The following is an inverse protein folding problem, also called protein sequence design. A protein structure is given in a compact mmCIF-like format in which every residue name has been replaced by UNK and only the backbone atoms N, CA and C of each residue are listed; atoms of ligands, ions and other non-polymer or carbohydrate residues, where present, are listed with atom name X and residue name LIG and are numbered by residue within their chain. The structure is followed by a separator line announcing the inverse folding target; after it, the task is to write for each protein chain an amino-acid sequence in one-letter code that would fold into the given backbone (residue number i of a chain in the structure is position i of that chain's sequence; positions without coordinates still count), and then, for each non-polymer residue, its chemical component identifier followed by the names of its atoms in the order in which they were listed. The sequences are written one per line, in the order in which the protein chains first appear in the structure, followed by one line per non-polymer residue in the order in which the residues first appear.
data_IF_176810786722
#
_entry.id   IF_176810786722
#
_cell.length_a   1.000
_cell.length_b   1.000
_cell.length_c   1.000
_cell.angle_alpha   90.00
_cell.angle_beta   90.00
_cell.angle_gamma   90.00
#
_symmetry.space_group_name_H-M   'P 1'
#
loop_
_entity.id
_entity.type
_entity.pdbx_description
1 polymer ?
#
# COMPACT_ATOMS: atom_id res chain seq x y z
N UNK A 1 20.63 16.29 -16.17
CA UNK A 1 21.00 15.60 -17.46
C UNK A 1 21.06 13.93 -17.31
N UNK A 2 19.40 13.55 -17.44
CA UNK A 2 19.33 12.37 -17.82
C UNK A 2 17.71 12.41 -18.43
N UNK A 3 17.20 12.59 -19.10
CA UNK A 3 16.20 12.19 -19.89
C UNK A 3 16.48 11.27 -21.27
N UNK A 4 16.79 10.20 -21.02
CA UNK A 4 16.41 9.32 -22.12
C UNK A 4 15.70 8.44 -21.56
N UNK A 5 14.37 8.79 -22.76
CA UNK A 5 13.68 7.50 -23.30
C UNK A 5 13.39 6.55 -22.35
N UNK A 6 12.57 6.58 -21.45
CA UNK A 6 11.47 5.95 -21.23
C UNK A 6 10.34 5.26 -22.01
N UNK A 7 10.66 5.75 -23.36
CA UNK A 7 8.96 5.02 -24.24
C UNK A 7 9.33 3.92 -25.04
N UNK A 8 10.47 3.24 -24.70
CA UNK A 8 10.62 1.93 -25.57
C UNK A 8 11.47 0.57 -24.61
N UNK A 9 10.49 0.84 -23.25
CA UNK A 9 10.90 0.13 -22.20
C UNK A 9 9.54 0.13 -21.55
N UNK A 10 9.33 -1.48 -21.39
CA UNK A 10 8.68 -2.01 -20.56
C UNK A 10 8.82 -2.52 -18.97
N UNK A 11 8.43 -2.03 -17.91
CA UNK A 11 8.60 -2.21 -16.82
C UNK A 11 7.96 -3.16 -16.06
N UNK A 12 8.08 -4.53 -15.45
CA UNK A 12 7.60 -5.57 -14.86
C UNK A 12 7.65 -5.82 -13.42
N UNK A 13 7.28 -5.60 -12.58
CA UNK A 13 7.46 -5.64 -10.85
C UNK A 13 7.17 -6.99 -10.87
N UNK A 14 8.48 -7.93 -10.02
CA UNK A 14 7.98 -9.65 -9.72
C UNK A 14 8.02 -9.05 -8.00
N UNK A 15 6.71 -10.39 -7.56
CA UNK A 15 6.91 -10.35 -5.65
C UNK A 15 7.11 -12.09 -6.09
N UNK A 16 8.05 -12.24 -4.87
CA UNK A 16 7.88 -13.56 -4.93
C UNK A 16 8.35 -13.94 -3.06
N UNK A 17 7.35 -14.57 -2.71
CA UNK A 17 6.56 -14.60 -1.40
C UNK A 17 6.52 -16.75 -0.62
N UNK A 18 7.34 -16.71 0.18
CA UNK A 18 6.99 -18.55 0.22
C UNK A 18 7.95 -18.65 1.65
N UNK A 19 7.93 -19.96 1.67
CA UNK A 19 8.87 -20.77 2.71
C UNK A 19 11.01 -20.30 2.11
N UNK A 20 11.51 -19.92 2.66
CA UNK A 20 12.87 -19.56 2.50
C UNK A 20 13.80 -21.53 1.88
N UNK A 21 13.98 -20.93 0.54
CA UNK A 21 14.78 -22.09 0.54
C UNK A 21 16.14 -21.36 -0.43
N UNK A 22 17.30 -22.21 -0.43
CA UNK A 22 18.11 -22.14 -1.26
C UNK A 22 17.92 -22.01 -3.40
N UNK A 23 18.34 -21.18 -3.88
CA UNK A 23 18.78 -20.52 -5.05
C UNK A 23 17.44 -20.25 -5.86
N UNK A 24 16.56 -19.30 -4.94
CA UNK A 24 15.08 -18.65 -5.44
C UNK A 24 15.71 -17.53 -6.22
N UNK A 25 16.69 -16.74 -5.43
CA UNK A 25 17.33 -15.18 -6.40
C UNK A 25 17.61 -16.16 -7.74
N UNK A 26 18.91 -16.87 -7.47
CA UNK A 26 19.21 -17.44 -8.76
C UNK A 26 18.54 -17.62 -9.95
N UNK A 27 17.50 -18.81 -9.43
CA UNK A 27 16.46 -18.79 -10.40
C UNK A 27 15.37 -17.87 -10.85
N UNK A 28 14.61 -16.86 -10.63
CA UNK A 28 14.29 -15.38 -10.99
C UNK A 28 15.18 -14.66 -11.51
N UNK A 29 16.44 -14.26 -11.50
CA UNK A 29 17.13 -13.17 -11.82
C UNK A 29 17.63 -14.25 -13.30
N UNK A 30 17.90 -15.67 -13.27
CA UNK A 30 18.57 -16.23 -14.76
C UNK A 30 16.88 -16.07 -15.33
N UNK A 31 16.00 -16.36 -14.96
CA UNK A 31 14.77 -16.22 -15.99
C UNK A 31 14.66 -14.74 -16.51
N UNK A 32 14.71 -13.99 -15.96
CA UNK A 32 14.69 -12.35 -16.37
C UNK A 32 15.95 -12.59 -17.67
N UNK A 33 16.91 -12.23 -16.73
CA UNK A 33 18.39 -12.52 -17.73
C UNK A 33 17.99 -13.06 -19.24
N UNK A 34 17.47 -14.50 -19.09
CA UNK A 34 17.07 -15.39 -20.29
C UNK A 34 16.18 -14.88 -21.06
N UNK A 35 15.54 -13.69 -20.90
CA UNK A 35 14.75 -12.83 -21.31
C UNK A 35 14.49 -11.11 -21.97
N UNK A 36 15.82 -11.35 -21.69
CA UNK A 36 16.62 -10.09 -22.33
C UNK A 36 16.42 -8.96 -21.22
N UNK A 37 15.97 -9.01 -20.03
CA UNK A 37 15.57 -8.29 -18.86
C UNK A 37 17.15 -7.44 -18.15
N UNK A 38 16.78 -6.33 -17.80
CA UNK A 38 17.69 -5.28 -17.12
C UNK A 38 17.28 -5.34 -15.59
N UNK A 39 17.78 -5.76 -14.19
CA UNK A 39 17.09 -5.87 -13.09
C UNK A 39 17.06 -3.98 -12.71
N UNK A 40 16.41 -3.25 -12.50
CA UNK A 40 16.91 -2.05 -11.97
C UNK A 40 16.66 -1.77 -10.94
N UNK A 41 15.65 -3.17 -9.81
CA UNK A 41 15.86 -3.27 -9.00
C UNK A 41 15.99 -4.47 -7.84
N UNK A 42 16.13 -4.80 -6.99
CA UNK A 42 16.09 -6.04 -5.91
C UNK A 42 16.07 -5.74 -4.45
N UNK A 43 14.76 -5.92 -3.84
CA UNK A 43 14.49 -6.15 -2.55
C UNK A 43 14.45 -7.50 -2.07
N UNK A 44 15.30 -8.09 -0.54
CA UNK A 44 15.11 -9.43 -0.32
C UNK A 44 15.54 -9.40 0.99
N UNK A 45 14.07 -10.51 1.38
CA UNK A 45 14.36 -10.49 2.81
C UNK A 45 14.18 -12.16 3.27
N UNK A 46 14.58 -12.36 4.62
CA UNK A 46 13.99 -13.58 5.00
C UNK A 46 13.63 -13.39 6.74
N UNK A 47 12.74 -13.65 7.20
CA UNK A 47 12.15 -13.38 8.30
C UNK A 47 11.59 -14.34 9.01
N UNK A 48 11.94 -14.94 9.59
CA UNK A 48 11.30 -16.66 10.71
C UNK A 48 10.63 -17.42 9.81
N UNK A 49 11.81 -17.65 8.45
CA UNK A 49 11.90 -18.70 7.58
C UNK A 49 10.80 -18.68 6.76
N UNK A 50 10.25 -17.46 6.52
CA UNK A 50 9.46 -16.35 4.98
C UNK A 50 10.81 -16.04 4.28
N UNK A 51 10.74 -16.29 3.23
CA UNK A 51 11.27 -15.75 2.36
C UNK A 51 10.90 -14.69 1.28
N UNK A 52 10.47 -12.91 1.45
CA UNK A 52 10.04 -12.16 0.62
C UNK A 52 11.21 -11.46 -0.47
N UNK A 53 10.48 -11.25 -1.86
CA UNK A 53 11.29 -10.75 -2.59
C UNK A 53 10.78 -10.11 -3.79
N UNK A 54 11.12 -8.61 -3.80
CA UNK A 54 10.61 -7.67 -5.03
C UNK A 54 11.88 -7.28 -5.77
N UNK A 55 11.41 -7.39 -6.96
CA UNK A 55 12.20 -7.31 -8.07
C UNK A 55 11.52 -6.57 -9.30
N UNK A 56 12.16 -5.06 -9.53
CA UNK A 56 11.62 -4.73 -10.49
C UNK A 56 12.94 -4.73 -12.31
N UNK A 57 12.32 -5.21 -12.93
CA UNK A 57 13.48 -5.09 -14.01
C UNK A 57 12.75 -4.56 -15.67
N UNK A 58 13.16 -4.43 -16.05
CA UNK A 58 12.91 -3.38 -17.39
C UNK A 58 13.04 -4.02 -18.70
N UNK A 59 12.68 -4.34 -19.48
CA UNK A 59 12.54 -5.58 -21.07
C UNK A 59 12.35 -4.10 -22.25
N UNK A 60 12.95 -4.47 -23.19
CA UNK A 60 12.48 -3.25 -24.28
C UNK A 60 11.44 -4.15 -24.99
N UNK A 61 10.61 -3.05 -25.53
CA UNK A 61 9.16 -3.86 -26.16
C UNK A 61 9.05 -4.40 -27.01
N UNK A 62 10.19 -5.13 -27.58
CA UNK A 62 9.78 -6.35 -28.49
C UNK A 62 9.42 -8.07 -27.70
N UNK A 63 9.38 -7.63 -26.19
CA UNK A 63 9.52 -9.16 -25.75
C UNK A 63 7.61 -9.33 -25.85
N UNK A 64 7.83 -10.78 -25.93
CA UNK A 64 6.50 -11.61 -25.33
C UNK A 64 6.44 -12.10 -23.63
N UNK A 65 5.42 -10.62 -23.34
CA UNK A 65 5.06 -10.82 -21.97
C UNK A 65 4.46 -12.03 -21.34
N UNK A 66 3.95 -12.89 -22.28
CA UNK A 66 3.46 -14.20 -22.19
C UNK A 66 4.12 -15.34 -21.85
N UNK A 67 5.22 -14.76 -22.28
CA UNK A 67 6.68 -16.08 -21.87
C UNK A 67 6.97 -15.96 -21.15
N UNK A 68 7.36 -14.68 -20.21
CA UNK A 68 7.64 -14.58 -18.97
C UNK A 68 6.86 -14.69 -17.80
N UNK A 69 5.60 -14.71 -18.14
CA UNK A 69 4.38 -15.33 -17.22
C UNK A 69 3.83 -16.59 -17.26
N UNK A 70 4.12 -17.12 -17.93
CA UNK A 70 4.27 -18.80 -18.10
C UNK A 70 5.32 -19.21 -17.49
N UNK A 71 6.87 -18.86 -17.79
CA UNK A 71 8.01 -19.20 -17.11
C UNK A 71 8.32 -18.93 -15.51
N UNK A 72 8.15 -17.95 -15.13
CA UNK A 72 7.27 -17.50 -14.30
C UNK A 72 6.27 -18.36 -13.16
N UNK A 73 5.45 -18.87 -13.97
CA UNK A 73 4.33 -19.61 -13.16
C UNK A 73 4.96 -21.23 -12.97
N UNK A 74 6.06 -21.85 -14.05
CA UNK A 74 6.51 -22.76 -13.81
C UNK A 74 7.77 -22.93 -12.67
N UNK A 75 8.72 -21.55 -12.50
CA UNK A 75 9.01 -21.82 -11.64
C UNK A 75 8.21 -21.67 -10.21
N UNK A 76 6.80 -20.74 -10.08
CA UNK A 76 6.20 -20.94 -9.03
C UNK A 76 5.75 -22.16 -8.32
N UNK A 77 5.65 -23.44 -9.35
CA UNK A 77 5.39 -24.66 -9.21
C UNK A 77 6.44 -25.09 -8.61
N UNK A 78 8.01 -24.71 -9.20
CA UNK A 78 9.11 -25.89 -8.90
C UNK A 78 9.63 -25.23 -7.62
N UNK A 79 9.54 -24.27 -7.40
CA UNK A 79 9.87 -23.53 -6.00
C UNK A 79 8.90 -23.47 -5.05
N UNK A 80 7.86 -23.88 -5.12
CA UNK A 80 6.80 -24.03 -4.09
C UNK A 80 6.43 -22.63 -3.19
N UNK A 81 6.42 -21.38 -4.58
CA UNK A 81 6.26 -20.33 -3.74
C UNK A 81 5.52 -19.22 -4.58
N UNK A 82 4.75 -18.55 -4.36
CA UNK A 82 3.24 -17.31 -5.07
C UNK A 82 5.14 -16.29 -5.73
N UNK A 83 4.90 -16.67 -6.60
CA UNK A 83 5.31 -15.46 -8.08
C UNK A 83 3.90 -14.79 -8.60
N UNK A 84 3.93 -13.88 -8.28
CA UNK A 84 3.49 -12.66 -9.33
C UNK A 84 3.86 -12.00 -9.81
N UNK A 85 4.28 -11.23 -11.51
CA UNK A 85 4.40 -10.59 -12.24
C UNK A 85 3.18 -9.03 -12.78
N UNK A 86 3.60 -8.10 -12.12
CA UNK A 86 2.90 -7.02 -12.26
C UNK A 86 3.33 -5.93 -13.37
N UNK A 87 2.68 -5.42 -14.39
CA UNK A 87 3.10 -4.88 -15.87
C UNK A 87 2.05 -3.79 -15.23
N UNK A 88 2.90 -2.66 -15.19
CA UNK A 88 1.72 -1.19 -14.94
C UNK A 88 1.09 -0.88 -16.27
N UNK A 89 -0.21 -0.84 -16.16
CA UNK A 89 -0.91 -0.14 -17.33
C UNK A 89 -1.16 1.43 -17.26
N UNK A 90 -0.68 2.25 -17.34
CA UNK A 90 -0.91 3.69 -17.12
C UNK A 90 -2.00 3.76 -17.42
N UNK A 91 -2.83 3.91 -18.64
CA UNK A 91 -4.24 3.72 -19.03
C UNK A 91 -5.71 3.67 -18.46
N UNK A 92 -5.11 2.40 -17.08
CA UNK A 92 -5.90 1.85 -16.74
C UNK A 92 -6.46 2.47 -15.44
N UNK A 93 -7.70 2.43 -15.65
CA UNK A 93 -8.43 3.03 -14.02
C UNK A 93 -8.50 1.88 -13.29
N UNK A 94 -7.48 2.29 -11.99
CA UNK A 94 -6.81 1.50 -10.68
C UNK A 94 -7.98 1.17 -9.88
N UNK A 95 -7.89 -0.11 -9.39
CA UNK A 95 -9.08 -0.68 -8.47
C UNK A 95 -8.26 -0.49 -6.92
N UNK A 96 -8.99 -0.18 -6.32
CA UNK A 96 -8.59 0.50 -4.82
C UNK A 96 -9.48 -0.67 -4.36
N UNK A 97 -8.99 -0.76 -3.07
CA UNK A 97 -9.26 -1.82 -1.92
C UNK A 97 -9.40 -1.08 -0.81
N UNK A 98 -10.41 -0.43 0.33
CA UNK A 98 -10.41 0.06 1.91
C UNK A 98 -10.63 -0.55 2.75
N UNK A 99 -8.97 -0.90 3.70
CA UNK A 99 -9.64 -1.35 4.41
C UNK A 99 -9.81 -0.51 5.99
N UNK A 100 -11.24 -0.44 6.74
CA UNK A 100 -11.68 0.00 7.09
C UNK A 100 -11.74 -0.68 8.91
N UNK A 101 -12.01 0.30 10.02
CA UNK A 101 -12.68 -0.65 11.40
C UNK A 101 -13.70 0.11 11.70
N UNK A 102 -13.22 1.48 12.83
CA UNK A 102 -14.49 2.23 13.16
C UNK A 102 -14.71 3.58 12.97
N UNK A 103 -13.77 4.41 12.44
CA UNK A 103 -13.73 5.75 12.52
C UNK A 103 -13.71 5.95 11.23
N UNK A 104 -15.00 6.44 10.64
CA UNK A 104 -15.71 6.97 9.35
C UNK A 104 -14.42 7.89 8.43
N UNK A 105 -13.76 8.76 9.20
CA UNK A 105 -13.76 10.30 8.60
C UNK A 105 -12.67 10.18 7.42
N UNK A 106 -11.23 9.28 7.64
CA UNK A 106 -10.84 8.74 6.44
C UNK A 106 -11.78 8.34 5.13
N UNK A 107 -12.26 7.06 5.49
CA UNK A 107 -13.34 6.55 4.68
C UNK A 107 -14.46 7.55 3.60
N UNK A 108 -14.69 8.39 4.67
CA UNK A 108 -15.97 9.61 4.03
C UNK A 108 -15.04 10.55 3.13
N UNK A 109 -14.32 10.93 3.37
CA UNK A 109 -12.79 11.85 2.80
C UNK A 109 -12.64 11.23 1.13
N UNK A 110 -12.30 9.90 1.24
CA UNK A 110 -12.01 8.78 0.02
C UNK A 110 -13.67 8.98 -1.20
N UNK A 111 -14.50 8.84 -0.38
CA UNK A 111 -15.94 8.37 -0.91
C UNK A 111 -16.67 9.04 -1.41
N UNK A 112 -16.19 10.50 -0.77
CA UNK A 112 -16.79 11.82 -1.04
C UNK A 112 -15.86 12.96 -2.12
N UNK A 113 -14.27 12.60 -2.20
CA UNK A 113 -13.67 12.57 -3.42
C UNK A 113 -14.13 11.89 -4.79
N UNK A 114 -14.51 10.65 -4.73
CA UNK A 114 -14.70 9.97 -5.49
C UNK A 114 -16.22 10.12 -6.26
N UNK A 115 -17.04 10.84 -5.50
CA UNK A 115 -18.11 11.11 -5.63
C UNK A 115 -17.95 12.28 -6.63
N UNK A 116 -17.35 13.46 -6.28
CA UNK A 116 -17.04 14.83 -6.76
C UNK A 116 -16.07 14.59 -8.16
N UNK A 117 -15.78 13.19 -8.24
CA UNK A 117 -14.46 12.91 -9.81
C UNK A 117 -13.37 13.89 -9.58
N UNK A 118 -12.83 13.50 -8.08
CA UNK A 118 -11.25 14.28 -7.75
C UNK A 118 -10.88 13.58 -7.97
N UNK A 119 -11.33 12.06 -7.67
CA UNK A 119 -10.24 10.95 -7.58
C UNK A 119 -10.56 10.01 -9.25
N UNK A 120 -10.13 9.39 -9.95
CA UNK A 120 -10.70 8.43 -10.94
C UNK A 120 -9.87 7.20 -10.78
N UNK A 121 -10.45 5.99 -9.76
CA UNK A 121 -10.32 4.87 -9.87
C UNK A 121 -11.81 4.36 -9.47
N UNK A 122 -11.62 2.80 -9.43
CA UNK A 122 -12.73 2.45 -8.95
C UNK A 122 -12.37 1.77 -7.29
N UNK A 123 -13.63 2.35 -6.35
CA UNK A 123 -13.30 1.53 -5.02
C UNK A 123 -13.87 0.45 -5.49
N UNK A 124 -13.64 -0.86 -5.41
CA UNK A 124 -13.50 -2.34 -5.91
C UNK A 124 -14.39 -2.98 -4.65
N UNK A 125 -13.37 -2.45 -3.33
CA UNK A 125 -14.59 -3.53 -2.15
C UNK A 125 -13.45 -2.28 -0.86
N UNK A 126 -14.66 -2.69 0.03
CA UNK A 126 -14.61 -1.99 1.58
C UNK A 126 -14.52 -3.23 2.12
N UNK A 127 -13.18 -3.43 2.87
CA UNK A 127 -13.40 -4.40 4.04
C UNK A 127 -12.60 -3.90 5.77
N UNK A 128 -13.67 -4.48 5.86
CA UNK A 128 -14.17 -4.14 7.64
C UNK A 128 -13.75 -4.74 8.43
N UNK A 129 -12.79 -4.66 9.31
CA UNK A 129 -12.27 -5.47 10.87
C UNK A 129 -13.87 -5.45 11.46
N UNK A 130 -14.72 -5.06 11.17
CA UNK A 130 -16.21 -4.90 11.99
C UNK A 130 -16.74 -4.54 11.05
N UNK A 131 -18.33 -4.16 11.13
CA UNK A 131 -19.60 -4.03 10.46
C UNK A 131 -20.47 -2.49 10.47
N UNK A 132 -19.10 -1.78 11.78
CA UNK A 132 -19.65 0.07 11.62
C UNK A 132 -19.92 0.44 10.92
N UNK A 133 -18.97 0.51 9.62
CA UNK A 133 -19.46 1.60 8.72
C UNK A 133 -19.59 0.94 7.31
N UNK A 134 -20.45 -0.24 7.46
CA UNK A 134 -21.51 -1.31 6.41
C UNK A 134 -22.01 0.09 5.36
N UNK A 135 -22.71 0.63 6.17
CA UNK A 135 -24.16 1.49 6.06
C UNK A 135 -23.33 2.44 4.92
N UNK A 136 -21.93 2.92 5.03
CA UNK A 136 -21.27 3.78 4.52
C UNK A 136 -20.92 2.88 2.97
N UNK A 137 -21.11 2.17 2.83
CA UNK A 137 -20.66 1.22 2.13
C UNK A 137 -22.10 0.97 0.97
N UNK A 138 -22.81 0.59 1.51
CA UNK A 138 -24.18 0.49 0.73
C UNK A 138 -24.87 1.64 0.35
N UNK A 139 -24.38 2.75 1.31
CA UNK A 139 -25.19 4.59 0.40
C UNK A 139 -24.45 4.49 -1.04
N UNK A 140 -23.02 3.98 -1.51
CA UNK A 140 -22.78 3.56 -3.08
C UNK A 140 -22.91 2.71 -3.83
N UNK A 141 -23.36 1.46 -2.99
CA UNK A 141 -23.19 0.25 -3.83
C UNK A 141 -22.22 -0.41 -3.59
N UNK A 142 -21.17 0.19 -3.02
CA UNK A 142 -19.76 -0.44 -2.88
C UNK A 142 -20.09 -1.82 -2.09
N UNK A 143 -19.21 -2.89 -2.92
CA UNK A 143 -19.13 -4.18 -2.30
C UNK A 143 -18.35 -3.98 -0.45
N UNK A 144 -19.21 -4.73 0.99
CA UNK A 144 -18.77 -4.57 1.64
C UNK A 144 -18.54 -5.71 1.94
N UNK A 145 -17.15 -6.34 2.89
CA UNK A 145 -16.53 -7.84 3.32
C UNK A 145 -16.34 -7.12 4.81
N UNK A 146 -17.00 -7.79 5.87
CA UNK A 146 -16.62 -8.19 6.82
C UNK A 146 -15.37 -9.78 7.00
N UNK A 147 -14.71 -8.99 7.64
CA UNK A 147 -13.35 -9.98 8.45
C UNK A 147 -12.93 -9.88 9.48
N UNK A 148 -13.31 -11.74 10.31
CA UNK A 148 -13.10 -11.54 11.47
C UNK A 148 -11.95 -11.84 12.17
N UNK A 149 -11.07 -11.17 13.11
CA UNK A 149 -10.16 -11.58 13.82
C UNK A 149 -9.95 -12.50 14.89
N UNK A 150 -11.41 -13.38 14.83
CA UNK A 150 -11.54 -14.29 16.11
C UNK A 150 -11.05 -15.41 16.11
N UNK A 151 -10.50 -16.05 14.83
CA UNK A 151 -9.82 -17.28 13.86
C UNK A 151 -8.67 -16.29 14.55
N UNK A 152 -7.98 -15.35 14.47
CA UNK A 152 -6.63 -15.55 14.39
C UNK A 152 -6.31 -14.42 13.21
N UNK A 153 -4.92 -13.96 13.49
CA UNK A 153 -5.02 -12.99 12.20
C UNK A 153 -4.39 -13.56 10.70
N UNK A 154 -3.80 -14.90 10.64
CA UNK A 154 -3.62 -15.24 9.48
C UNK A 154 -4.80 -15.99 8.90
N UNK A 155 -5.80 -16.31 9.38
CA UNK A 155 -7.50 -16.61 8.70
C UNK A 155 -7.72 -14.90 8.10
N UNK A 156 -7.38 -14.35 8.78
CA UNK A 156 -8.26 -12.72 8.41
C UNK A 156 -7.46 -12.16 7.10
N UNK A 157 -6.43 -12.37 7.14
CA UNK A 157 -5.33 -12.07 6.29
C UNK A 157 -5.38 -13.10 5.04
N UNK A 158 -5.71 -13.95 5.50
CA UNK A 158 -6.46 -14.85 4.19
C UNK A 158 -7.50 -14.62 3.35
N UNK A 159 -8.95 -14.20 4.19
CA UNK A 159 -9.97 -13.72 3.48
C UNK A 159 -9.52 -12.34 2.99
N UNK A 160 -8.46 -11.27 3.86
CA UNK A 160 -8.42 -10.17 2.49
C UNK A 160 -7.29 -9.97 1.56
N UNK A 161 -6.64 -11.09 1.43
CA UNK A 161 -5.85 -11.84 0.14
C UNK A 161 -6.86 -12.24 -0.99
N UNK A 162 -7.48 -13.11 -0.72
CA UNK A 162 -8.83 -13.69 -1.30
C UNK A 162 -9.37 -12.58 -2.28
N UNK A 163 -10.11 -11.56 -1.71
CA UNK A 163 -10.99 -10.31 -1.60
C UNK A 163 -9.94 -9.43 -2.45
N UNK A 164 -8.94 -9.46 -2.19
CA UNK A 164 -7.93 -8.34 -3.20
C UNK A 164 -7.21 -8.89 -4.28
N UNK A 165 -7.35 -10.09 -4.39
CA UNK A 165 -6.92 -10.69 -5.46
C UNK A 165 -8.55 -11.02 -6.58
N UNK A 166 -9.41 -11.13 -6.41
CA UNK A 166 -10.66 -11.18 -6.51
C UNK A 166 -11.14 -10.19 -7.50
N UNK A 167 -10.93 -8.92 -6.59
CA UNK A 167 -10.90 -8.05 -7.11
C UNK A 167 -10.00 -6.90 -7.94
N UNK A 168 -8.85 -7.84 -8.34
CA UNK A 168 -7.49 -7.10 -9.47
C UNK A 168 -7.57 -6.14 -8.63
N UNK A 169 -7.24 -5.87 -7.15
CA UNK A 169 -6.67 -4.42 -6.46
C UNK A 169 -5.33 -4.72 -7.09
N UNK A 170 -4.92 -2.45 -7.27
CA UNK A 170 -4.29 -1.94 -7.54
C UNK A 170 -3.15 -1.26 -6.45
N UNK A 171 -4.42 -0.85 -5.22
CA UNK A 171 -4.03 -0.25 -4.28
C UNK A 171 -4.53 -0.49 -2.83
N UNK A 172 -4.19 -1.04 -1.96
CA UNK A 172 -4.63 -0.86 -0.25
C UNK A 172 -4.65 0.48 0.42
N UNK A 173 -5.65 0.30 0.97
CA UNK A 173 -5.75 2.28 1.40
C UNK A 173 -6.25 1.40 2.99
N UNK A 174 -5.43 1.80 3.73
CA UNK A 174 -5.45 1.62 5.41
C UNK A 174 -6.24 2.83 5.94
N UNK A 175 -7.57 3.39 5.75
CA UNK A 175 -7.75 4.21 6.16
C UNK A 175 -8.61 3.95 7.47
N UNK A 176 -7.79 4.20 8.48
CA UNK A 176 -7.98 3.92 10.09
C UNK A 176 -8.23 2.55 10.43
N UNK A 177 -7.70 1.82 9.50
CA UNK A 177 -7.53 0.21 9.88
C UNK A 177 -6.43 -0.48 11.11
N UNK A 178 -6.96 -0.76 11.84
CA UNK A 178 -6.74 -0.41 13.61
C UNK A 178 -5.81 -2.16 13.43
N UNK A 179 -5.30 -2.87 12.67
CA UNK A 179 -4.77 -3.87 12.35
C UNK A 179 -3.53 -4.22 11.92
N UNK A 180 -2.67 -4.81 12.66
CA UNK A 180 -1.27 -5.11 11.67
C UNK A 180 -1.35 -5.76 11.01
N UNK A 181 -0.46 -6.12 9.70
CA UNK A 181 -0.60 -6.59 8.66
C UNK A 181 0.83 -7.35 9.04
N UNK A 182 0.65 -8.72 8.74
CA UNK A 182 2.28 -9.50 8.59
C UNK A 182 2.99 -8.55 7.94
N UNK A 183 4.22 -9.74 7.70
CA UNK A 183 5.03 -9.39 6.86
C UNK A 183 4.63 -10.30 5.52
N UNK A 184 3.75 -11.43 5.55
CA UNK A 184 3.73 -12.34 4.17
C UNK A 184 2.75 -11.78 3.87
N UNK A 185 1.95 -11.10 4.20
CA UNK A 185 0.57 -9.86 3.36
C UNK A 185 1.31 -8.87 2.58
N UNK A 186 2.22 -8.19 3.67
CA UNK A 186 3.02 -6.83 3.13
C UNK A 186 3.63 -7.10 1.84
N UNK A 187 4.62 -7.92 2.04
CA UNK A 187 5.47 -8.08 0.40
C UNK A 187 5.31 -9.06 -0.58
N UNK A 188 3.48 -8.95 -0.47
CA UNK A 188 2.92 -9.14 -1.92
C UNK A 188 2.28 -7.88 -2.53
N UNK A 189 2.16 -7.17 -2.08
CA UNK A 189 1.83 -5.30 -2.08
C UNK A 189 2.85 -4.32 -1.97
N UNK A 190 4.53 -4.97 -2.48
CA UNK A 190 5.80 -3.89 -2.14
C UNK A 190 4.89 -2.25 -2.61
N UNK A 191 4.87 -0.80 -1.80
CA UNK A 191 4.96 0.31 -2.52
C UNK A 191 3.39 0.26 -2.51
N UNK A 192 2.23 -0.69 -2.59
CA UNK A 192 1.02 -0.69 -2.67
C UNK A 192 -0.21 -0.38 -1.71
N UNK A 193 0.45 -0.76 -0.30
CA UNK A 193 -0.46 -0.14 0.66
C UNK A 193 -0.17 1.41 1.19
N UNK A 194 -1.04 1.95 1.18
CA UNK A 194 -0.72 3.46 1.87
C UNK A 194 -1.66 2.81 3.35
N UNK A 195 -0.97 3.61 4.50
CA UNK A 195 -1.40 3.99 5.83
C UNK A 195 -1.29 5.37 6.02
N UNK A 196 -2.29 5.90 7.13
CA UNK A 196 -2.45 6.92 7.99
C UNK A 196 -2.05 6.37 9.07
N UNK A 197 -1.08 7.64 9.82
CA UNK A 197 -0.79 7.31 11.00
C UNK A 197 -0.46 8.93 12.00
N UNK A 198 -1.38 8.82 12.98
CA UNK A 198 -2.04 9.72 13.89
C UNK A 198 -0.44 10.65 14.57
N UNK A 199 0.36 10.42 13.61
CA UNK A 199 1.56 11.38 14.33
C UNK A 199 2.14 11.90 13.19
N UNK A 200 3.47 13.03 13.22
CA UNK A 200 4.47 13.41 12.45
C UNK A 200 5.66 12.23 12.80
N UNK A 201 5.61 11.19 12.04
CA UNK A 201 6.82 9.91 11.89
C UNK A 201 7.95 10.75 12.07
N UNK A 202 9.31 10.21 12.23
CA UNK A 202 9.21 9.07 12.86
C UNK A 202 8.80 9.11 14.55
N UNK A 203 7.93 10.44 15.14
CA UNK A 203 7.67 11.10 16.54
C UNK A 203 6.29 10.01 16.79
N UNK A 204 6.35 9.42 18.06
CA UNK A 204 5.08 8.53 18.54
C UNK A 204 4.26 7.15 17.50
N UNK A 205 5.12 7.00 17.13
CA UNK A 205 4.82 5.44 16.51
C UNK A 205 3.95 4.57 17.26
N UNK A 206 3.33 3.93 16.63
CA UNK A 206 1.95 3.36 17.22
C UNK A 206 0.82 3.39 17.69
N UNK A 207 0.21 2.88 19.17
CA UNK A 207 -1.00 3.26 19.58
C UNK A 207 -1.05 4.55 19.77
N UNK A 208 -2.43 5.17 20.02
CA UNK A 208 -2.85 6.46 21.09
C UNK A 208 -1.45 8.08 20.64
N UNK A 209 -0.87 7.91 19.47
CA UNK A 209 -0.40 9.32 19.23
C UNK A 209 -0.77 10.31 19.82
N UNK A 210 -1.90 10.71 19.50
CA UNK A 210 -2.73 12.01 20.15
C UNK A 210 -2.27 11.92 21.73
N UNK A 211 -2.52 11.08 22.22
CA UNK A 211 -3.03 11.32 24.19
C UNK A 211 -1.15 11.03 24.24
N UNK A 212 -0.12 10.13 23.56
CA UNK A 212 1.06 10.31 23.86
C UNK A 212 1.79 12.30 23.51
N UNK A 213 1.15 12.72 22.57
CA UNK A 213 1.53 14.21 22.24
C UNK A 213 1.17 15.04 23.22
N UNK A 214 -0.18 14.94 23.52
CA UNK A 214 -0.74 15.62 24.71
C UNK A 214 -0.41 15.50 26.09
N UNK A 215 -0.15 14.38 26.34
CA UNK A 215 0.40 14.43 27.94
C UNK A 215 2.18 14.98 28.06
N UNK A 216 3.20 14.68 26.88
CA UNK A 216 4.16 15.44 26.41
C UNK A 216 4.12 16.86 26.18
N UNK A 217 2.84 17.47 26.42
CA UNK A 217 2.66 19.28 26.09
C UNK A 217 2.74 19.32 24.89
N UNK A 218 3.01 18.41 23.56
CA UNK A 218 3.58 18.77 21.93
C UNK A 218 3.18 19.73 21.78
N UNK A 219 3.89 21.22 21.22
CA UNK A 219 3.14 22.06 20.69
C UNK A 219 2.26 22.16 19.34
N UNK A 220 3.02 21.11 18.40
CA UNK A 220 2.79 20.80 16.94
C UNK A 220 2.17 19.48 16.94
N UNK A 221 0.94 19.21 16.13
CA UNK A 221 0.93 17.67 16.21
C UNK A 221 0.37 17.72 14.61
N UNK A 222 0.55 16.44 14.20
CA UNK A 222 0.04 16.23 12.83
C UNK A 222 -0.11 14.67 12.58
N UNK A 223 -0.07 14.37 11.16
CA UNK A 223 -0.45 13.17 11.04
C UNK A 223 0.81 12.87 9.51
N UNK A 224 0.81 11.44 8.83
CA UNK A 224 1.55 11.10 8.15
C UNK A 224 1.23 9.93 7.43
N UNK A 225 0.97 10.22 6.27
CA UNK A 225 0.62 9.14 4.74
C UNK A 225 1.99 8.29 4.69
N UNK A 226 1.97 7.04 4.20
CA UNK A 226 3.12 6.11 4.23
C UNK A 226 2.95 4.58 3.57
N UNK A 227 3.79 4.46 2.97
CA UNK A 227 3.68 3.07 2.29
C UNK A 227 3.58 2.07 3.58
N UNK A 228 3.44 1.21 4.02
CA UNK A 228 3.37 0.04 4.52
C UNK A 228 4.61 -0.45 4.31
N UNK A 229 5.20 -1.55 5.45
CA UNK A 229 6.00 -2.37 5.21
C UNK A 229 6.13 -3.00 6.37
N UNK A 230 6.73 -4.09 6.42
CA UNK A 230 6.53 -5.13 7.55
C UNK A 230 7.22 -4.68 8.74
N UNK A 231 7.76 -3.17 8.78
CA UNK A 231 8.18 -2.50 10.19
C UNK A 231 6.89 -1.75 10.51
N UNK A 232 6.38 -1.66 11.44
CA UNK A 232 5.03 -0.77 12.03
C UNK A 232 5.62 0.46 11.60
N UNK A 233 5.09 1.50 11.16
CA UNK A 233 4.93 2.77 11.00
C UNK A 233 6.49 3.52 10.24
N UNK A 234 7.06 2.64 9.74
CA UNK A 234 8.47 2.60 9.50
C UNK A 234 8.56 2.73 8.23
N UNK A 235 7.64 2.49 6.96
CA UNK A 235 7.90 2.37 5.87
C UNK A 235 7.91 4.04 4.92
N UNK A 236 8.00 4.01 3.56
CA UNK A 236 8.29 5.73 3.06
C UNK A 236 7.73 6.27 3.28
N UNK A 237 7.53 7.65 3.88
CA UNK A 237 7.02 9.27 4.14
C UNK A 237 6.48 9.45 2.83
N UNK A 238 4.69 9.64 2.09
CA UNK A 238 4.54 10.26 1.28
C UNK A 238 3.89 11.51 1.51
N UNK A 239 3.10 11.78 1.97
CA UNK A 239 2.87 13.20 3.30
C UNK A 239 3.11 13.37 4.53
N UNK A 240 2.99 14.68 4.38
CA UNK A 240 2.42 14.80 6.69
C UNK A 240 1.96 16.12 6.27
N UNK A 241 1.05 16.49 7.18
CA UNK A 241 0.72 17.51 7.78
C UNK A 241 0.36 17.74 9.05
N UNK A 242 0.50 18.73 9.76
CA UNK A 242 0.99 19.31 11.44
C UNK A 242 -0.46 20.56 10.90
N UNK A 243 -1.06 20.57 12.49
CA UNK A 243 -1.18 22.03 12.81
C UNK A 243 -0.88 22.65 14.87
N UNK A 244 -1.09 23.72 14.85
CA UNK A 244 -0.38 24.15 15.91
C UNK A 244 -1.38 23.58 17.36
N UNK A 245 -0.98 23.39 18.74
CA UNK A 245 -1.57 23.07 19.38
C UNK A 245 -1.97 24.29 20.23
N UNK A 246 -3.38 24.96 20.66
CA UNK A 246 -3.40 26.14 21.31
C UNK A 246 -3.68 26.10 22.79
N UNK A 247 -3.03 26.88 23.82
CA UNK A 247 -3.32 26.78 25.08
C UNK A 247 -4.88 26.11 25.72
N UNK A 248 -5.96 26.58 24.98
CA UNK A 248 -6.91 26.20 25.65
C UNK A 248 -7.23 24.69 24.46
N UNK A 249 -6.45 24.22 24.00
CA UNK A 249 -7.05 22.75 23.25
C UNK A 249 -6.92 21.61 24.49
N UNK A 250 -8.06 20.72 24.63
CA UNK A 250 -8.07 19.48 25.22
C UNK A 250 -7.78 18.96 23.96
N UNK A 251 -8.04 17.36 24.72
CA UNK A 251 -7.12 15.86 24.08
C UNK A 251 -8.75 15.65 23.02
N UNK A 252 -10.00 16.67 23.08
CA UNK A 252 -10.95 15.81 22.75
C UNK A 252 -10.70 16.88 20.91
N UNK A 253 -10.56 18.38 21.66
CA UNK A 253 -10.23 19.17 20.23
C UNK A 253 -8.98 18.49 19.60
N UNK A 254 -7.96 18.30 19.64
CA UNK A 254 -6.81 17.87 19.17
C UNK A 254 -7.06 16.62 18.18
N UNK A 255 -8.08 15.53 18.45
CA UNK A 255 -8.12 14.32 17.99
C UNK A 255 -9.43 15.17 16.67
N UNK A 256 -10.31 15.89 17.29
CA UNK A 256 -11.61 16.67 15.85
C UNK A 256 -10.15 17.36 14.97
N UNK A 257 -9.27 17.56 15.30
CA UNK A 257 -8.57 18.82 14.72
C UNK A 257 -7.57 17.43 13.48
N UNK A 258 -7.03 16.60 14.57
CA UNK A 258 -6.64 15.34 13.87
C UNK A 258 -7.31 14.54 12.77
N UNK A 259 -8.39 14.01 13.09
CA UNK A 259 -9.38 13.67 12.25
C UNK A 259 -9.42 14.00 10.93
N UNK A 260 -9.53 15.53 11.03
CA UNK A 260 -9.81 16.36 10.08
C UNK A 260 -8.31 16.47 9.09
N UNK A 261 -7.35 16.38 9.71
CA UNK A 261 -6.20 16.28 8.90
C UNK A 261 -5.61 14.94 8.66
N UNK A 262 -5.86 14.01 9.01
CA UNK A 262 -5.82 12.79 8.73
C UNK A 262 -6.85 12.30 7.01
N UNK A 263 -8.35 12.95 7.24
CA UNK A 263 -9.25 12.37 6.55
C UNK A 263 -8.08 13.05 4.89
N UNK A 264 -7.38 14.35 5.39
CA UNK A 264 -6.72 15.47 4.08
C UNK A 264 -5.87 14.80 3.61
N UNK A 265 -5.11 14.53 4.59
CA UNK A 265 -3.63 13.65 4.13
C UNK A 265 -3.52 12.66 3.84
N UNK A 266 -4.34 11.79 3.83
CA UNK A 266 -4.32 10.37 3.23
C UNK A 266 -5.01 10.41 1.80
N UNK A 267 -5.99 10.98 1.79
CA UNK A 267 -6.89 11.49 0.51
C UNK A 267 -5.81 12.21 -0.58
N UNK A 268 -4.66 12.98 0.22
CA UNK A 268 -3.62 13.61 -0.92
C UNK A 268 -2.82 13.01 -1.24
N UNK A 269 -2.35 11.61 -0.28
CA UNK A 269 -1.19 10.08 -0.67
C UNK A 269 -2.24 9.53 -1.69
N UNK A 270 -3.58 9.04 -1.56
CA UNK A 270 -4.24 8.36 -2.88
C UNK A 270 -4.15 8.85 -3.99
N UNK A 271 -4.16 10.21 -4.23
CA UNK A 271 -4.33 11.65 -5.18
C UNK A 271 -2.79 11.24 -5.68
N UNK A 272 -2.02 11.36 -4.94
CA UNK A 272 -0.50 11.08 -5.84
C UNK A 272 -0.14 9.68 -6.35
N UNK A 273 -0.87 8.64 -5.81
CA UNK A 273 -0.62 7.32 -6.43
C UNK A 273 -1.24 7.09 -7.61
N UNK A 274 -2.53 7.83 -7.18
CA UNK A 274 -3.85 7.00 -9.10
C UNK A 274 -3.17 7.85 -9.87
N UNK A 275 -2.69 9.50 -9.61
CA UNK A 275 -1.95 10.26 -10.49
C UNK A 275 -0.53 9.51 -11.23
N UNK A 276 0.25 8.24 -10.70
CA UNK A 276 1.45 7.83 -10.94
C UNK A 276 2.30 9.31 -10.47
N UNK A 277 2.55 10.13 -9.64
CA UNK A 277 3.11 10.85 -8.70
C UNK A 277 4.42 10.04 -8.02
N UNK A 278 4.77 8.82 -7.48
CA UNK A 278 4.87 8.46 -6.21
C UNK A 278 6.42 7.58 -7.18
N UNK A 279 7.33 8.04 -6.96
CA UNK A 279 8.38 7.17 -7.44
C UNK A 279 9.31 6.94 -5.92
N UNK A 280 9.32 5.59 -5.76
CA UNK A 280 10.08 5.28 -4.53
C UNK A 280 11.70 5.01 -4.32
N UNK A 281 12.46 5.42 -4.06
CA UNK A 281 13.58 5.26 -4.53
C UNK A 281 14.61 5.51 -2.82
N UNK A 282 15.71 4.74 -2.01
CA UNK A 282 16.05 4.48 -1.53
C UNK A 282 15.36 4.87 -0.03
N UNK A 283 14.19 4.04 -0.11
CA UNK A 283 13.39 4.37 1.15
C UNK A 283 12.60 5.49 1.13
N UNK A 284 12.58 6.24 0.27
CA UNK A 284 12.01 7.66 0.04
C UNK A 284 10.87 7.61 -0.99
N UNK A 285 10.03 8.40 -0.57
CA UNK A 285 9.00 8.62 -1.54
C UNK A 285 9.38 10.54 -2.12
N UNK A 286 9.88 10.10 -3.65
CA UNK A 286 9.92 11.48 -4.49
C UNK A 286 8.50 12.00 -5.37
N UNK A 287 8.11 12.72 -4.92
CA UNK A 287 6.79 13.44 -5.93
C UNK A 287 7.47 13.44 -7.03
N UNK A 288 6.88 12.95 -8.17
CA UNK A 288 6.99 13.51 -9.83
C UNK A 288 5.53 14.99 -9.90
N UNK A 289 6.15 16.00 -10.21
CA UNK A 289 5.66 17.11 -11.61
C UNK A 289 4.32 16.54 -12.00
N UNK A 290 3.35 17.12 -12.17
CA UNK A 290 2.34 17.11 -12.59
C UNK A 290 2.74 16.54 -14.37
N UNK A 291 2.47 15.55 -15.24
CA UNK A 291 3.03 15.76 -16.57
C UNK A 291 2.22 16.76 -17.52
#
# INVERSE_FOLDING_TARGET
MASRSTRDKTLIEITVVGKDREGVVAEITNSIFRHGGNIEQINQKVVHGLFGMHLEASFRNTIKLQKIHSELRDLSTKLQMEIKAHVEEPSRKKNVALLVSKEPHCLSSILTALRKKEIDSNISVIIGSENTLKGIADELSIPFRSVSYESGSANAESEILEAVENYNIDLIVLARYMRILTPNFVWRYPNRIINIHPSLLPAFPGAYAYVQAFERGAKIVGCTAHFVTEELDQGPIICQEAFKVMEDDTLETIRKKGQQLEAATLLEAVKLFLENRLDVYWTKVHTLSKS
#
